data_IF_695449536275
#
_entry.id   IF_695449536275
#
_cell.length_a   1.000
_cell.length_b   1.000
_cell.length_c   1.000
_cell.angle_alpha   90.00
_cell.angle_beta   90.00
_cell.angle_gamma   90.00
#
_symmetry.space_group_name_H-M   'P 1'
#
loop_
_entity.id
_entity.type
_entity.pdbx_description
1 polymer ?
#
# COMPACT_ATOMS: atom_id res chain seq x y z
N UNK A 1 9.06 36.23 -20.31
CA UNK A 1 8.93 35.00 -19.31
C UNK A 1 9.73 34.10 -20.11
N UNK A 2 10.43 33.56 -19.92
CA UNK A 2 11.50 32.43 -20.23
C UNK A 2 10.21 31.29 -19.95
N UNK A 3 9.77 30.87 -21.47
CA UNK A 3 8.98 29.70 -21.05
C UNK A 3 10.04 28.26 -20.33
N UNK A 4 9.64 27.57 -19.57
CA UNK A 4 10.47 26.56 -19.42
C UNK A 4 10.22 25.42 -19.82
N UNK A 5 10.97 24.92 -20.56
CA UNK A 5 10.67 23.38 -21.64
C UNK A 5 10.97 22.16 -21.05
N UNK A 6 10.55 21.07 -20.50
CA UNK A 6 10.55 19.96 -19.98
C UNK A 6 10.62 19.18 -20.75
N UNK A 7 11.71 18.22 -20.94
CA UNK A 7 11.62 16.97 -21.87
C UNK A 7 9.76 16.53 -22.59
N UNK A 8 9.58 15.70 -23.68
CA UNK A 8 8.36 15.17 -23.90
C UNK A 8 7.52 14.02 -22.66
N UNK A 9 8.87 13.37 -22.72
CA UNK A 9 8.52 12.66 -21.29
C UNK A 9 8.06 12.65 -20.31
N UNK A 10 9.30 13.69 -19.38
CA UNK A 10 9.00 14.35 -18.39
C UNK A 10 7.82 15.35 -18.18
N UNK A 11 6.84 15.84 -19.19
CA UNK A 11 5.69 16.67 -19.75
C UNK A 11 4.54 15.17 -19.30
N UNK A 12 4.83 14.30 -20.55
CA UNK A 12 3.59 13.14 -19.71
C UNK A 12 4.01 13.05 -18.26
N UNK A 13 4.91 12.97 -17.45
CA UNK A 13 4.97 12.03 -16.33
C UNK A 13 4.22 13.16 -15.40
N UNK A 14 4.65 14.42 -15.93
CA UNK A 14 3.85 15.55 -15.12
C UNK A 14 2.42 15.85 -14.94
N UNK A 15 2.20 15.35 -16.06
CA UNK A 15 0.44 15.38 -16.18
C UNK A 15 -0.06 14.60 -15.69
N UNK A 16 0.44 13.28 -16.07
CA UNK A 16 0.02 11.59 -14.86
C UNK A 16 -0.07 11.98 -13.46
N UNK A 17 1.25 12.68 -12.86
CA UNK A 17 1.19 12.93 -11.57
C UNK A 17 -0.14 13.95 -11.03
N UNK A 18 -0.28 14.68 -12.06
CA UNK A 18 -1.39 16.03 -11.53
C UNK A 18 -2.33 14.78 -11.79
N UNK A 19 -3.00 14.17 -12.46
CA UNK A 19 -3.82 13.29 -12.41
C UNK A 19 -4.14 12.25 -11.76
N UNK A 20 -3.39 11.80 -11.14
CA UNK A 20 -2.92 10.61 -10.08
C UNK A 20 -3.89 11.41 -8.69
N UNK A 21 -3.01 12.77 -8.26
CA UNK A 21 -3.21 13.70 -7.23
C UNK A 21 -4.77 14.22 -7.15
N UNK A 22 -5.44 14.31 -8.31
CA UNK A 22 -6.92 14.82 -8.54
C UNK A 22 -7.48 13.57 -8.06
N UNK A 23 -7.51 12.32 -9.07
CA UNK A 23 -8.49 11.24 -9.02
C UNK A 23 -7.88 11.06 -6.95
N UNK A 24 -6.96 10.65 -6.50
CA UNK A 24 -6.85 10.36 -5.08
C UNK A 24 -7.88 11.41 -3.87
N UNK A 25 -7.75 12.50 -4.53
CA UNK A 25 -8.58 13.43 -3.55
C UNK A 25 -9.63 13.56 -4.07
N UNK A 26 -10.78 13.42 -5.24
CA UNK A 26 -12.01 13.13 -5.47
C UNK A 26 -12.40 11.87 -5.02
N UNK A 27 -11.95 10.95 -4.96
CA UNK A 27 -11.98 9.42 -4.44
C UNK A 27 -11.89 9.50 -2.68
N UNK A 28 -11.67 10.34 -2.18
CA UNK A 28 -11.39 10.52 -0.71
C UNK A 28 -10.21 9.43 -0.50
N UNK A 29 -8.92 9.41 -1.13
CA UNK A 29 -7.83 8.59 -0.71
C UNK A 29 -6.85 9.64 0.00
N UNK A 30 -7.06 10.29 0.15
CA UNK A 30 -6.22 11.72 0.66
C UNK A 30 -7.24 13.37 0.88
N UNK A 31 -6.67 13.68 2.04
CA UNK A 31 -7.18 15.33 1.56
C UNK A 31 -6.42 16.02 2.04
N UNK A 32 -6.95 17.59 2.13
CA UNK A 32 -5.43 18.41 2.51
C UNK A 32 -4.48 18.77 1.65
N UNK A 33 -3.39 18.68 2.38
CA UNK A 33 -2.11 18.46 1.61
C UNK A 33 -1.70 17.11 1.86
N UNK A 34 -2.13 15.85 1.93
CA UNK A 34 -1.93 14.73 2.42
C UNK A 34 -1.65 13.50 1.29
N UNK A 35 -0.56 12.72 1.03
CA UNK A 35 -0.12 11.81 0.31
C UNK A 35 0.32 12.37 -0.25
N UNK A 36 1.61 11.26 -1.42
CA UNK A 36 2.49 12.18 -2.15
C UNK A 36 2.49 10.95 -3.65
N UNK A 37 3.33 11.53 -4.44
CA UNK A 37 3.70 10.97 -5.73
C UNK A 37 4.97 10.92 -6.63
N UNK A 38 5.54 10.12 -6.64
CA UNK A 38 6.70 10.39 -7.75
C UNK A 38 7.16 9.55 -9.01
N UNK A 39 7.47 9.82 -9.91
CA UNK A 39 7.91 9.31 -10.68
C UNK A 39 8.83 9.02 -11.21
N UNK A 40 9.88 7.82 -11.73
CA UNK A 40 11.44 8.18 -12.27
C UNK A 40 11.24 8.63 -14.40
N UNK A 41 12.55 9.97 -13.87
CA UNK A 41 12.46 10.58 -15.29
C UNK A 41 13.17 10.03 -16.53
N UNK A 42 14.52 9.42 -15.54
CA UNK A 42 15.33 8.25 -15.88
C UNK A 42 16.54 7.70 -15.04
N UNK A 43 17.60 7.38 -14.88
CA UNK A 43 18.54 6.70 -13.98
C UNK A 43 18.82 7.40 -12.99
N UNK A 44 18.82 8.34 -12.94
CA UNK A 44 19.74 9.83 -12.18
C UNK A 44 18.04 10.44 -11.43
N UNK A 45 17.39 10.85 -12.13
CA UNK A 45 16.23 11.87 -12.10
C UNK A 45 14.77 11.23 -11.75
N UNK A 46 14.26 11.61 -10.47
CA UNK A 46 12.83 11.32 -10.30
C UNK A 46 12.12 13.03 -9.82
N UNK A 47 10.29 12.96 -10.56
CA UNK A 47 9.68 13.81 -10.55
C UNK A 47 9.30 13.37 -9.15
N UNK A 48 8.47 14.35 -8.56
CA UNK A 48 7.86 14.14 -7.19
C UNK A 48 7.12 15.72 -6.73
N UNK A 49 6.21 14.91 -6.33
CA UNK A 49 4.84 16.49 -5.36
C UNK A 49 5.58 16.90 -4.23
N UNK A 50 4.95 18.33 -5.09
CA UNK A 50 5.80 19.30 -3.45
C UNK A 50 5.62 18.90 -2.32
N UNK A 51 5.42 19.21 -1.06
CA UNK A 51 5.06 19.55 0.39
C UNK A 51 3.88 20.36 0.31
N UNK A 52 2.75 20.06 1.73
CA UNK A 52 1.75 21.49 1.45
C UNK A 52 0.83 21.68 0.48
N UNK A 53 1.06 21.33 -0.58
CA UNK A 53 0.26 21.61 -1.25
C UNK A 53 -1.03 20.46 -1.29
N UNK A 54 -2.08 20.52 -1.73
CA UNK A 54 -3.38 20.02 -2.48
C UNK A 54 -3.50 19.08 -3.38
N UNK A 55 -3.10 17.77 -3.38
CA UNK A 55 -2.71 17.16 -4.91
C UNK A 55 -3.90 17.24 -5.70
N UNK A 56 -4.48 17.09 -5.36
CA UNK A 56 -6.62 17.37 -6.11
C UNK A 56 -6.42 18.81 -7.16
N UNK A 57 -5.06 19.64 -6.63
CA UNK A 57 -5.37 20.96 -7.10
C UNK A 57 -3.96 21.70 -7.29
N UNK A 58 -2.82 20.52 -7.40
CA UNK A 58 -1.28 21.17 -8.27
C UNK A 58 -1.68 21.44 -9.99
N UNK A 59 -0.93 21.90 -10.02
CA UNK A 59 -0.48 21.95 -11.89
C UNK A 59 1.05 21.32 -12.31
N UNK A 60 0.84 20.62 -13.72
CA UNK A 60 2.46 20.51 -13.47
C UNK A 60 3.44 21.29 -13.21
N UNK A 61 4.00 22.64 -13.69
CA UNK A 61 4.84 23.40 -13.37
C UNK A 61 5.02 23.30 -11.83
N UNK A 62 4.23 22.97 -10.89
CA UNK A 62 5.13 22.60 -9.61
C UNK A 62 5.40 21.87 -8.95
N UNK A 63 5.31 20.49 -10.01
CA UNK A 63 6.37 19.19 -9.59
C UNK A 63 7.57 19.84 -9.61
N UNK A 64 8.62 19.29 -8.48
CA UNK A 64 9.72 18.88 -8.25
C UNK A 64 10.66 17.87 -8.78
N UNK A 65 11.69 18.11 -9.73
CA UNK A 65 12.80 17.29 -9.97
C UNK A 65 13.97 16.88 -8.85
N UNK A 66 14.24 15.61 -8.81
CA UNK A 66 15.10 15.44 -7.68
C UNK A 66 16.05 14.43 -8.27
N UNK A 67 17.19 14.41 -7.32
CA UNK A 67 18.46 12.82 -7.91
C UNK A 67 17.84 12.37 -6.56
N UNK A 68 18.42 11.36 -6.74
CA UNK A 68 18.02 9.86 -5.95
C UNK A 68 19.11 10.54 -4.83
N UNK A 69 19.73 11.02 -4.36
CA UNK A 69 19.94 11.47 -3.22
C UNK A 69 19.65 12.39 -2.25
N UNK A 70 18.21 12.89 -2.90
CA UNK A 70 17.12 13.93 -2.44
C UNK A 70 16.85 15.21 -2.85
N UNK A 71 18.35 15.73 -3.76
CA UNK A 71 18.35 17.22 -4.10
C UNK A 71 17.66 17.60 -5.11
N UNK A 72 17.42 18.50 -4.83
CA UNK A 72 16.30 19.57 -6.19
C UNK A 72 17.66 19.73 -7.33
N UNK A 73 17.30 19.28 -8.41
CA UNK A 73 18.25 19.26 -9.70
C UNK A 73 17.15 19.91 -10.92
N UNK A 74 16.22 19.45 -11.31
CA UNK A 74 15.21 20.18 -11.98
C UNK A 74 15.13 21.64 -12.36
N UNK A 75 14.65 22.16 -13.51
CA UNK A 75 14.92 23.26 -13.59
C UNK A 75 13.37 24.23 -12.87
N UNK A 76 13.90 25.20 -12.23
CA UNK A 76 13.10 26.06 -11.65
C UNK A 76 12.01 26.84 -12.43
N UNK A 77 10.42 26.94 -11.89
CA UNK A 77 9.62 27.42 -12.54
C UNK A 77 9.30 28.46 -11.60
N UNK A 78 8.51 29.78 -12.42
CA UNK A 78 8.16 30.50 -11.16
C UNK A 78 6.56 30.02 -10.11
N UNK A 79 6.47 28.93 -10.34
CA UNK A 79 5.48 27.88 -9.65
C UNK A 79 6.19 26.88 -8.65
N UNK A 80 7.39 26.33 -8.70
CA UNK A 80 7.86 25.53 -8.03
C UNK A 80 9.30 26.24 -7.54
N UNK A 81 9.99 27.03 -7.43
CA UNK A 81 11.23 27.50 -6.83
C UNK A 81 11.64 27.39 -5.67
N UNK A 82 10.08 28.36 -4.54
CA UNK A 82 10.37 28.44 -3.28
C UNK A 82 9.61 26.94 -3.05
N UNK A 83 9.05 26.11 -3.68
CA UNK A 83 8.46 24.71 -3.45
C UNK A 83 10.00 23.63 -2.92
N UNK A 84 9.54 22.77 -2.09
CA UNK A 84 10.68 21.95 -1.32
C UNK A 84 9.63 20.11 -1.50
N UNK A 85 10.79 19.40 -1.72
CA UNK A 85 9.41 18.17 -2.00
C UNK A 85 9.04 18.11 -0.86
N UNK A 86 8.19 16.54 -0.99
CA UNK A 86 7.45 15.83 0.06
C UNK A 86 8.64 15.74 1.22
N UNK A 87 7.80 15.94 2.43
CA UNK A 87 8.77 15.81 3.62
C UNK A 87 8.61 14.14 3.89
N UNK A 88 8.08 13.17 3.19
CA UNK A 88 8.17 11.64 2.85
C UNK A 88 9.15 11.53 1.93
N UNK A 89 10.07 12.02 1.47
CA UNK A 89 11.36 11.56 0.12
C UNK A 89 11.68 10.35 0.59
N UNK A 90 11.80 10.42 1.88
CA UNK A 90 12.85 9.20 2.49
C UNK A 90 12.44 7.46 1.34
N UNK A 91 11.18 7.44 2.17
CA UNK A 91 10.52 6.61 1.77
C UNK A 91 10.57 5.81 0.32
N UNK A 92 9.70 7.17 -0.81
CA UNK A 92 10.20 6.97 -2.12
C UNK A 92 11.65 6.56 -2.55
N UNK A 93 12.54 7.30 -2.45
CA UNK A 93 14.13 6.59 -2.62
C UNK A 93 14.21 5.33 -1.99
N UNK A 94 13.47 5.27 -0.47
CA UNK A 94 13.86 3.70 -0.12
C UNK A 94 13.45 2.41 -1.78
N UNK A 95 12.12 3.15 -1.58
CA UNK A 95 11.74 2.29 -3.44
C UNK A 95 12.33 2.14 -4.00
N UNK A 96 13.14 3.09 -4.47
CA UNK A 96 14.00 3.31 -6.16
C UNK A 96 15.01 2.58 -6.00
N UNK A 97 15.91 2.44 -4.58
CA UNK A 97 16.99 1.81 -3.82
C UNK A 97 16.81 0.17 -4.03
N UNK A 98 15.46 0.09 -3.62
CA UNK A 98 15.53 -1.32 -3.34
C UNK A 98 14.83 -2.27 -4.43
N UNK A 99 14.50 -1.25 -5.66
CA UNK A 99 13.37 -1.73 -6.92
C UNK A 99 13.39 -1.23 -7.90
N UNK A 100 14.66 -1.38 -9.02
CA UNK A 100 15.29 -0.50 -9.98
C UNK A 100 13.59 -0.99 -10.80
N UNK A 101 12.80 -1.79 -11.03
CA UNK A 101 11.78 -2.22 -11.93
C UNK A 101 10.97 -0.96 -11.54
N UNK A 102 10.58 -0.70 -10.65
CA UNK A 102 10.22 0.55 -10.22
C UNK A 102 9.89 2.06 -10.57
N UNK A 103 8.77 2.47 -11.73
CA UNK A 103 8.67 3.93 -11.89
C UNK A 103 8.27 4.61 -11.48
N UNK A 104 7.26 4.15 -10.83
CA UNK A 104 6.52 5.34 -10.30
C UNK A 104 6.03 5.18 -8.81
N UNK A 105 5.83 5.60 -7.25
CA UNK A 105 5.43 5.18 -6.23
C UNK A 105 4.02 6.27 -5.71
N UNK A 106 3.07 5.89 -5.18
CA UNK A 106 2.08 6.38 -4.88
C UNK A 106 2.03 6.05 -3.61
N UNK A 107 2.03 7.25 -2.32
CA UNK A 107 1.51 7.29 -1.23
C UNK A 107 0.15 7.89 -0.97
N UNK A 108 -0.43 7.04 -0.26
CA UNK A 108 -1.72 7.92 -0.40
C UNK A 108 -3.22 7.82 1.70
N UNK A 109 -3.80 7.98 1.58
CA UNK A 109 -4.41 8.05 3.09
C UNK A 109 -5.39 7.51 3.33
N UNK A 110 -5.90 5.71 2.45
CA UNK A 110 -7.26 5.17 2.13
C UNK A 110 -7.62 4.86 3.60
N UNK A 111 -9.01 5.37 3.75
CA UNK A 111 -9.53 5.30 5.00
C UNK A 111 -9.54 3.84 5.93
N UNK A 112 -10.48 2.78 4.89
CA UNK A 112 -10.48 1.20 5.51
C UNK A 112 -9.04 1.21 5.36
N UNK A 113 -8.39 0.85 4.36
CA UNK A 113 -7.13 0.17 5.41
C UNK A 113 -6.79 0.42 6.23
N UNK A 114 -6.23 2.42 6.74
CA UNK A 114 -6.09 2.62 7.86
C UNK A 114 -6.74 2.13 8.91
N UNK A 115 -8.13 2.23 8.83
CA UNK A 115 -9.23 1.62 10.18
C UNK A 115 -9.13 0.04 10.15
N UNK A 116 -8.62 -0.08 9.65
CA UNK A 116 -8.24 -2.12 9.42
C UNK A 116 -6.95 -1.88 9.66
N UNK A 117 -5.82 -1.83 9.91
CA UNK A 117 -4.64 -1.53 10.46
C UNK A 117 -4.54 -1.33 11.78
N UNK A 118 -5.57 -0.38 12.27
CA UNK A 118 -5.46 0.55 13.51
C UNK A 118 -6.43 -0.94 14.23
N UNK A 119 -7.24 -1.73 14.02
CA UNK A 119 -7.79 -2.86 14.54
C UNK A 119 -6.84 -3.91 14.37
N UNK A 120 -5.77 -3.66 13.91
CA UNK A 120 -5.22 -5.42 14.16
C UNK A 120 -5.72 -6.29 13.17
N UNK A 121 -6.68 -6.20 12.06
CA UNK A 121 -6.92 -6.77 10.81
C UNK A 121 -6.08 -6.00 9.69
N UNK A 122 -5.92 -7.97 9.19
CA UNK A 122 -5.16 -8.29 7.97
C UNK A 122 -5.66 -7.93 6.71
N UNK A 123 -4.77 -7.40 5.90
CA UNK A 123 -5.95 -7.36 4.22
C UNK A 123 -4.72 -8.74 3.79
N UNK A 124 -4.42 -9.40 4.36
CA UNK A 124 -3.11 -10.70 3.42
C UNK A 124 -4.28 -12.09 3.49
N UNK A 125 -5.66 -12.20 3.89
CA UNK A 125 -6.28 -12.96 3.54
C UNK A 125 -6.60 -13.48 2.23
N UNK A 126 -6.31 -14.38 1.33
CA UNK A 126 -6.97 -14.41 -0.07
C UNK A 126 -8.28 -14.95 -0.25
N UNK A 127 -8.76 -13.46 -0.07
CA UNK A 127 -10.48 -13.12 -0.13
C UNK A 127 -10.75 -13.63 -1.33
N UNK A 128 -10.36 -12.39 -2.49
CA UNK A 128 -10.96 -12.20 -3.64
C UNK A 128 -9.89 -11.94 -4.94
N UNK A 129 -10.04 -12.84 -5.79
CA UNK A 129 -8.96 -13.00 -6.65
C UNK A 129 -8.06 -11.75 -7.46
N UNK A 130 -9.07 -10.60 -7.23
CA UNK A 130 -8.51 -9.77 -7.84
C UNK A 130 -7.14 -8.91 -7.00
N UNK A 131 -7.13 -9.42 -5.32
CA UNK A 131 -6.04 -9.00 -4.59
C UNK A 131 -4.79 -9.36 -4.89
N UNK A 132 -5.33 -10.91 -4.90
CA UNK A 132 -3.97 -12.26 -5.59
C UNK A 132 -3.79 -11.62 -6.45
N UNK A 133 -4.20 -11.70 -7.61
CA UNK A 133 -3.52 -11.26 -9.14
C UNK A 133 -3.27 -9.87 -9.14
N UNK A 134 -3.91 -9.11 -9.25
CA UNK A 134 -3.51 -7.62 -8.83
C UNK A 134 -2.32 -7.40 -8.03
N UNK A 135 -2.37 -7.29 -6.70
CA UNK A 135 -1.55 -7.08 -6.12
C UNK A 135 -0.35 -8.05 -5.38
N UNK A 136 -1.11 -9.40 -5.26
CA UNK A 136 -0.40 -10.20 -4.43
C UNK A 136 -0.95 -10.21 -3.04
N UNK A 137 0.36 -10.29 -2.19
CA UNK A 137 -0.14 -10.51 -0.65
C UNK A 137 0.52 -8.84 -0.29
N UNK A 138 -0.44 -8.48 0.53
CA UNK A 138 -0.39 -7.05 1.14
C UNK A 138 -0.05 -7.17 2.33
N UNK A 139 1.58 -6.92 2.99
CA UNK A 139 1.18 -6.96 4.24
C UNK A 139 1.48 -5.40 4.91
N UNK A 140 1.06 -5.41 5.86
CA UNK A 140 0.86 -4.11 7.24
C UNK A 140 2.45 -3.91 7.90
N UNK A 141 3.16 -2.53 7.33
CA UNK A 141 4.27 -2.61 8.40
C UNK A 141 4.41 -2.53 9.65
N UNK A 142 5.26 -2.80 10.38
CA UNK A 142 5.07 -1.73 11.97
C UNK A 142 4.94 -0.31 11.66
N UNK A 143 4.56 0.03 12.99
CA UNK A 143 4.85 1.37 12.91
C UNK A 143 5.55 2.42 13.32
N UNK A 144 5.70 3.31 12.27
CA UNK A 144 6.82 4.08 12.44
C UNK A 144 6.62 5.39 11.65
N UNK A 145 6.87 6.52 13.01
CA UNK A 145 6.80 8.23 12.92
C UNK A 145 6.96 8.62 10.95
N UNK A 146 5.75 9.28 10.71
CA UNK A 146 5.92 9.57 9.50
C UNK A 146 7.51 10.50 9.17
N UNK A 147 7.63 10.80 8.15
CA UNK A 147 8.92 11.31 7.28
C UNK A 147 10.23 11.11 8.15
N UNK A 148 10.32 9.27 8.87
CA UNK A 148 11.99 9.13 9.40
C UNK A 148 12.14 7.79 8.98
N UNK A 149 13.73 7.56 9.78
CA UNK A 149 14.54 6.72 9.01
C UNK A 149 13.90 5.23 9.46
N UNK A 150 13.23 5.06 10.43
CA UNK A 150 12.25 4.66 10.95
C UNK A 150 11.01 3.59 9.28
N UNK A 151 10.59 4.81 9.41
CA UNK A 151 9.45 4.44 8.32
C UNK A 151 10.41 3.99 6.82
N UNK A 152 11.43 4.86 6.36
CA UNK A 152 12.06 3.86 5.34
C UNK A 152 12.59 2.99 5.74
N UNK A 153 12.84 2.12 7.10
CA UNK A 153 13.34 0.81 6.89
C UNK A 153 12.49 -0.25 7.16
N UNK A 154 11.22 -0.01 7.67
CA UNK A 154 9.93 -0.79 8.02
C UNK A 154 9.56 -0.99 6.72
N UNK A 155 9.89 -0.08 5.47
CA UNK A 155 9.67 -0.55 3.95
C UNK A 155 10.59 -1.32 3.65
N UNK A 156 11.99 -1.08 3.69
CA UNK A 156 13.35 -1.56 3.04
C UNK A 156 12.89 -3.23 3.30
N UNK A 157 12.39 -3.47 4.58
CA UNK A 157 12.49 -5.24 4.63
C UNK A 157 11.24 -5.85 4.20
N UNK A 158 10.10 -5.28 3.44
CA UNK A 158 9.24 -5.67 3.08
C UNK A 158 9.12 -5.79 1.12
N UNK A 159 9.27 -4.54 0.82
CA UNK A 159 9.20 -3.99 -0.25
C UNK A 159 9.78 -4.66 -1.71
N UNK A 160 10.73 -5.18 -1.28
CA UNK A 160 11.90 -6.32 -2.47
C UNK A 160 10.43 -7.06 -3.10
N UNK A 161 9.86 -7.66 -2.08
CA UNK A 161 8.75 -8.65 -2.24
C UNK A 161 7.10 -8.64 -2.51
N UNK A 162 7.27 -7.13 -2.55
CA UNK A 162 5.75 -6.46 -2.48
C UNK A 162 5.51 -5.33 -3.30
N UNK A 163 3.94 -5.42 -3.97
CA UNK A 163 3.68 -4.41 -4.95
C UNK A 163 2.70 -2.94 -4.73
N UNK A 164 2.41 -3.41 -3.18
CA UNK A 164 1.43 -2.41 -2.08
C UNK A 164 1.63 -3.47 -0.68
N UNK A 165 1.61 -2.15 0.10
CA UNK A 165 2.17 -1.99 1.48
C UNK A 165 0.73 -0.94 1.98
N UNK A 166 0.69 -1.62 3.34
CA UNK A 166 -0.38 -0.71 4.44
C UNK A 166 0.57 -0.72 5.30
N UNK A 167 0.87 1.07 5.84
CA UNK A 167 1.57 1.63 6.56
C UNK A 167 0.50 1.57 7.87
N UNK A 168 1.23 0.96 8.79
CA UNK A 168 0.68 0.77 10.56
C UNK A 168 -0.30 1.78 10.58
N UNK A 169 -1.10 2.47 10.72
CA UNK A 169 -1.63 3.60 11.74
C UNK A 169 -1.46 4.83 10.64
N UNK A 170 -1.12 4.79 9.60
CA UNK A 170 -0.66 5.93 8.19
C UNK A 170 -1.07 6.08 7.28
N UNK A 171 -1.05 5.01 6.37
CA UNK A 171 -1.48 5.08 4.99
C UNK A 171 -1.25 4.00 4.35
N UNK A 172 -0.80 4.09 2.81
CA UNK A 172 -0.49 2.93 1.54
C UNK A 172 0.33 3.22 1.57
N UNK A 173 1.26 2.56 0.63
CA UNK A 173 2.22 3.02 -0.60
C UNK A 173 2.23 1.84 -1.47
N UNK A 174 2.36 2.32 -2.66
CA UNK A 174 1.74 1.55 -3.31
C UNK A 174 3.14 1.89 -5.01
N UNK A 175 3.39 0.70 -5.66
CA UNK A 175 4.78 0.59 -6.66
C UNK A 175 4.07 0.76 -7.75
N UNK A 176 4.18 1.15 -9.29
CA UNK A 176 4.23 1.02 -10.46
C UNK A 176 5.04 1.09 -11.15
N UNK A 177 4.94 0.77 -12.82
CA UNK A 177 5.45 1.22 -13.62
C UNK A 177 5.25 2.42 -14.43
N UNK A 178 3.68 3.27 -13.68
CA UNK A 178 3.63 4.48 -13.93
C UNK A 178 2.43 5.14 -12.93
N UNK A 179 2.73 6.38 -12.50
CA UNK A 179 1.85 7.05 -11.38
C UNK A 179 0.25 6.39 -11.65
N UNK A 180 -0.08 6.04 -12.98
CA UNK A 180 -1.38 5.37 -12.97
C UNK A 180 -1.60 3.99 -12.23
N UNK A 181 -0.56 3.36 -12.69
CA UNK A 181 -0.49 2.01 -12.07
C UNK A 181 -0.08 1.77 -10.81
N UNK A 182 0.59 2.60 -10.45
CA UNK A 182 0.76 2.87 -8.78
C UNK A 182 -0.50 2.65 -8.56
N UNK A 183 -1.21 3.82 -9.07
CA UNK A 183 -2.64 4.31 -7.99
C UNK A 183 -3.42 3.63 -8.16
N UNK A 184 -4.08 2.76 -9.43
CA UNK A 184 -4.67 1.72 -9.55
C UNK A 184 -4.29 0.51 -8.88
N UNK A 185 -3.23 0.35 -8.16
CA UNK A 185 -3.22 -0.58 -7.01
C UNK A 185 -3.80 0.16 -6.08
N UNK A 186 -3.17 1.15 -5.83
CA UNK A 186 -4.09 1.80 -4.45
C UNK A 186 -5.65 1.65 -4.29
N UNK A 187 -6.10 2.01 -5.42
CA UNK A 187 -7.67 1.79 -5.67
C UNK A 187 -8.05 0.57 -5.18
N UNK A 188 -7.02 -0.45 -5.56
CA UNK A 188 -7.78 -1.84 -5.57
C UNK A 188 -7.40 -2.07 -4.00
N UNK A 189 -5.98 -1.93 -3.26
CA UNK A 189 -5.92 -2.25 -1.75
C UNK A 189 -6.80 -1.68 -1.26
N UNK A 190 -7.49 -0.25 -1.04
CA UNK A 190 -8.72 0.36 -0.51
C UNK A 190 -10.20 -0.30 -1.04
N UNK A 191 -10.21 -0.97 -2.04
CA UNK A 191 -11.40 -1.17 -2.05
C UNK A 191 -11.61 -3.29 -1.74
N UNK A 192 -10.30 -3.65 -1.58
CA UNK A 192 -10.20 -4.80 -0.72
C UNK A 192 -10.22 -5.01 0.47
N UNK A 193 -9.92 -3.47 1.33
CA UNK A 193 -10.15 -3.06 2.66
C UNK A 193 -11.52 -2.78 3.03
N UNK A 194 -12.57 -2.62 2.26
CA UNK A 194 -13.66 -1.99 1.99
C UNK A 194 -14.39 -3.02 2.26
N UNK A 195 -13.75 -3.71 1.45
CA UNK A 195 -14.53 -5.52 1.45
C UNK A 195 -14.42 -6.06 2.88
N UNK A 196 -13.23 -6.12 3.48
CA UNK A 196 -12.96 -6.83 4.44
C UNK A 196 -13.82 -6.14 5.33
N UNK A 197 -13.62 -4.67 5.65
CA UNK A 197 -14.54 -3.88 6.58
C UNK A 197 -16.12 -4.31 6.39
N UNK A 198 -16.47 -4.07 5.04
CA UNK A 198 -18.09 -5.24 5.03
C UNK A 198 -18.29 -6.73 5.78
N UNK A 199 -17.01 -7.53 5.41
CA UNK A 199 -16.88 -8.82 6.03
C UNK A 199 -16.86 -9.07 7.39
N UNK A 200 -16.41 -7.92 7.79
CA UNK A 200 -16.32 -8.10 9.62
C UNK A 200 -17.71 -7.66 10.29
N UNK A 201 -18.45 -6.73 9.81
CA UNK A 201 -19.90 -6.28 9.90
C UNK A 201 -21.24 -7.53 9.68
N UNK A 202 -20.70 -8.02 8.65
CA UNK A 202 -21.72 -10.11 8.07
C UNK A 202 -21.37 -10.88 9.31
N UNK A 203 -20.24 -10.76 9.91
CA UNK A 203 -19.81 -11.84 10.61
C UNK A 203 -18.67 -12.84 10.12
N UNK A 204 -18.11 -12.29 9.32
CA UNK A 204 -16.94 -12.84 8.13
C UNK A 204 -16.97 -13.40 6.77
N UNK A 205 -15.88 -13.64 6.77
CA UNK A 205 -15.94 -14.42 5.34
C UNK A 205 -15.13 -15.80 4.99
N UNK A 206 -14.95 -16.52 4.45
CA UNK A 206 -14.24 -17.95 3.96
C UNK A 206 -13.40 -17.35 2.68
N UNK A 207 -11.87 -17.53 3.13
CA UNK A 207 -10.52 -17.60 1.85
C UNK A 207 -11.31 -17.84 0.80
N UNK A 208 -10.81 -17.73 -0.24
CA UNK A 208 -10.72 -19.18 -1.07
C UNK A 208 -10.01 -20.13 -1.15
N UNK A 209 -10.26 -21.76 -1.07
CA UNK A 209 -9.73 -22.57 -1.16
C UNK A 209 -8.34 -22.90 -1.40
N UNK A 210 -7.28 -23.05 -1.16
CA UNK A 210 -5.77 -23.30 -1.90
C UNK A 210 -5.57 -23.66 -3.52
N UNK A 211 -5.82 -24.99 -3.55
CA UNK A 211 -6.53 -25.31 -5.40
C UNK A 211 -6.75 -24.08 -5.91
N UNK A 212 -7.63 -22.83 -5.70
CA UNK A 212 -8.06 -21.75 -6.61
C UNK A 212 -7.53 -20.96 -6.25
N UNK A 213 -6.66 -20.87 -5.29
CA UNK A 213 -5.45 -19.66 -4.59
C UNK A 213 -4.04 -19.78 -5.75
N UNK A 214 -3.66 -21.61 -5.99
CA UNK A 214 -2.76 -21.50 -6.95
C UNK A 214 -2.80 -21.42 -8.55
N UNK A 215 -4.11 -21.78 -8.71
CA UNK A 215 -4.59 -21.06 -10.33
C UNK A 215 -4.44 -19.54 -10.48
N UNK A 216 -4.72 -18.94 -9.49
CA UNK A 216 -4.42 -16.96 -9.64
C UNK A 216 -3.08 -16.78 -9.25
N UNK A 217 -2.30 -18.12 -8.50
CA UNK A 217 -0.90 -17.74 -8.21
C UNK A 217 0.17 -17.92 -9.52
N UNK A 218 -0.69 -19.06 -10.24
CA UNK A 218 -0.16 -19.28 -11.59
C UNK A 218 -0.52 -18.29 -12.93
N UNK A 219 -1.31 -17.55 -12.80
CA UNK A 219 -2.26 -16.33 -13.59
C UNK A 219 -1.60 -14.91 -13.05
N UNK A 220 -1.16 -14.45 -11.79
CA UNK A 220 -0.27 -13.60 -11.48
C UNK A 220 1.33 -13.55 -11.75
N UNK A 221 2.10 -15.19 -12.01
CA UNK A 221 2.81 -15.26 -13.08
C UNK A 221 3.04 -15.30 -14.58
N UNK A 222 1.66 -15.97 -14.87
CA UNK A 222 1.97 -15.60 -16.16
C UNK A 222 1.90 -14.48 -16.91
N UNK A 223 1.44 -13.17 -15.95
CA UNK A 223 1.42 -11.76 -16.33
C UNK A 223 2.67 -10.86 -15.92
N UNK A 224 3.40 -11.56 -15.56
CA UNK A 224 5.18 -11.22 -15.42
C UNK A 224 4.54 -10.37 -13.75
N UNK A 225 3.58 -10.51 -12.77
CA UNK A 225 3.15 -9.72 -11.65
C UNK A 225 3.84 -10.74 -10.43
N UNK A 226 4.25 -11.77 -10.80
CA UNK A 226 5.03 -12.40 -9.77
C UNK A 226 6.22 -11.60 -8.91
N UNK A 227 6.70 -12.26 -7.66
CA UNK A 227 7.77 -11.27 -6.81
C UNK A 227 8.04 -12.28 -5.97
N UNK A 228 8.98 -12.08 -5.32
CA UNK A 228 9.98 -12.92 -4.83
C UNK A 228 9.41 -13.27 -3.62
N UNK A 229 8.65 -12.55 -2.56
CA UNK A 229 8.18 -13.06 -1.20
C UNK A 229 6.42 -13.87 -1.90
N UNK A 230 6.21 -13.78 -2.79
CA UNK A 230 5.11 -14.75 -3.23
C UNK A 230 4.70 -16.26 -2.71
N UNK A 231 6.17 -16.72 -2.78
CA UNK A 231 5.93 -18.21 -2.44
C UNK A 231 5.87 -18.89 -1.11
N UNK A 232 6.69 -17.44 -0.11
CA UNK A 232 6.62 -17.68 1.61
C UNK A 232 4.68 -17.16 1.87
N UNK A 233 5.07 -16.20 1.38
CA UNK A 233 3.46 -14.90 2.00
C UNK A 233 2.49 -16.11 1.59
N UNK A 234 1.99 -16.83 0.21
CA UNK A 234 0.96 -17.76 -0.13
C UNK A 234 1.14 -18.93 0.43
N UNK A 235 2.41 -19.23 1.26
CA UNK A 235 1.85 -20.24 1.70
C UNK A 235 1.47 -20.27 2.98
N UNK A 236 1.63 -18.86 4.02
CA UNK A 236 1.53 -18.57 4.84
C UNK A 236 0.12 -18.12 5.04
N UNK A 237 -0.38 -17.35 4.33
CA UNK A 237 -1.68 -16.57 4.14
C UNK A 237 -2.59 -17.72 3.69
N UNK A 238 -2.43 -18.56 3.05
CA UNK A 238 -3.28 -18.84 1.93
C UNK A 238 -3.32 -20.55 1.77
N UNK A 239 -1.99 -21.19 2.87
CA UNK A 239 -2.03 -22.65 2.58
C UNK A 239 -1.43 -23.10 1.14
N UNK A 240 -1.05 -22.46 0.02
CA UNK A 240 -0.63 -22.81 -0.78
C UNK A 240 1.05 -22.64 -0.89
N UNK A 241 1.38 -23.66 -0.64
CA UNK A 241 3.16 -24.04 -0.13
C UNK A 241 3.69 -25.04 -1.51
N UNK A 242 4.80 -24.31 -1.87
CA UNK A 242 5.74 -25.09 -2.96
C UNK A 242 7.00 -25.63 -2.57
N UNK A 243 7.17 -25.44 -0.95
CA UNK A 243 7.89 -25.74 -0.37
C UNK A 243 7.57 -27.23 0.27
N UNK A 244 8.58 -28.46 0.55
CA UNK A 244 7.95 -29.65 1.09
C UNK A 244 8.44 -29.06 2.56
N UNK A 245 7.67 -29.46 3.43
CA UNK A 245 8.07 -29.21 4.85
C UNK A 245 6.84 -28.42 5.86
N UNK A 246 6.44 -29.26 6.72
CA UNK A 246 5.28 -28.14 7.51
C UNK A 246 5.22 -27.40 8.31
N UNK A 247 3.62 -26.16 7.15
CA UNK A 247 3.51 -24.67 8.45
C UNK A 247 2.35 -24.62 8.17
N UNK A 248 1.69 -24.48 8.99
CA UNK A 248 0.05 -24.05 9.34
C UNK A 248 0.46 -23.22 9.89
N UNK A 249 -0.30 -21.56 9.72
CA UNK A 249 -0.86 -20.80 10.61
C UNK A 249 -2.30 -21.83 11.28
N UNK A 250 -1.83 -22.11 12.64
CA UNK A 250 -3.43 -22.56 13.15
C UNK A 250 -4.57 -21.84 12.29
N UNK A 251 -5.62 -22.21 11.59
CA UNK A 251 -6.88 -21.32 11.42
C UNK A 251 -7.04 -21.30 12.44
N UNK A 252 -7.03 -19.55 13.05
CA UNK A 252 -8.23 -19.42 13.92
C UNK A 252 -9.35 -19.86 14.07
N UNK A 253 -10.06 -20.57 14.60
CA UNK A 253 -11.63 -21.21 14.67
C UNK A 253 -12.25 -19.75 14.01
N UNK A 254 -13.55 -19.73 13.49
CA UNK A 254 -14.49 -18.40 13.29
C UNK A 254 -14.39 -18.50 14.98
N UNK A 255 -14.47 -16.96 15.15
CA UNK A 255 -14.45 -16.52 16.83
C UNK A 255 -15.74 -16.87 17.43
N UNK A 256 -16.27 -18.08 17.43
CA UNK A 256 -17.09 -19.42 18.26
C UNK A 256 -16.13 -19.47 19.27
N UNK A 257 -14.97 -20.04 19.76
CA UNK A 257 -14.28 -20.61 20.32
C UNK A 257 -13.99 -19.77 21.87
N UNK A 258 -14.43 -18.12 21.59
CA UNK A 258 -14.65 -17.58 22.93
C UNK A 258 -15.62 -17.47 23.91
N UNK A 259 -16.74 -17.98 22.87
CA UNK A 259 -17.87 -18.40 23.42
C UNK A 259 -18.39 -19.10 24.50
N UNK A 260 -18.03 -20.31 24.22
CA UNK A 260 -17.97 -21.35 24.57
C UNK A 260 -16.96 -21.40 26.50
N UNK A 261 -15.74 -20.65 26.35
CA UNK A 261 -15.43 -20.33 27.55
C UNK A 261 -15.94 -19.23 28.53
N UNK A 262 -16.48 -17.76 27.67
CA UNK A 262 -17.53 -17.14 27.78
C UNK A 262 -18.19 -17.37 28.84
N UNK A 263 -19.06 -18.56 28.27
CA UNK A 263 -20.34 -18.74 28.82
C UNK A 263 -20.29 -19.71 29.70
N UNK A 264 -19.00 -20.64 29.62
CA UNK A 264 -18.36 -21.63 30.73
C UNK A 264 -18.23 -20.60 32.19
N UNK A 265 -17.20 -19.34 32.01
CA UNK A 265 -16.80 -18.36 33.10
C UNK A 265 -17.95 -17.75 33.53
N UNK A 266 -19.34 -17.52 32.90
CA UNK A 266 -19.96 -17.12 33.41
C UNK A 266 -21.07 -17.61 33.72
N UNK A 267 -21.47 -18.44 33.44
CA UNK A 267 -22.43 -19.58 34.40
C UNK A 267 -21.41 -20.01 35.72
N UNK A 268 -20.31 -20.45 35.83
CA UNK A 268 -20.12 -20.83 36.94
C UNK A 268 -20.12 -19.28 37.72
N UNK A 269 -19.73 -18.44 37.56
CA UNK A 269 -20.49 -17.24 38.38
C UNK A 269 -21.38 -16.90 38.69
N UNK A 270 -22.50 -16.89 37.87
CA UNK A 270 -24.31 -17.21 38.25
C UNK A 270 -24.22 -18.14 39.33
N UNK A 271 -24.04 -19.60 39.20
CA UNK A 271 -23.71 -20.82 39.74
C UNK A 271 -23.43 -20.37 41.17
N UNK A 272 -22.20 -19.63 41.08
CA UNK A 272 -21.73 -19.38 42.37
C UNK A 272 -22.53 -18.39 43.47
N UNK A 273 -22.75 -17.16 42.71
CA UNK A 273 -23.97 -16.55 43.72
C UNK A 273 -25.59 -16.95 43.86
N UNK A 274 -25.76 -17.91 43.02
CA UNK A 274 -27.23 -18.69 43.34
C UNK A 274 -26.99 -19.45 44.73
N UNK A 275 -25.86 -19.94 44.78
CA UNK A 275 -25.35 -20.74 45.80
C UNK A 275 -25.23 -19.62 47.77
N UNK A 276 -25.76 -18.44 47.80
CA UNK A 276 -25.81 -18.11 48.99
C UNK A 276 -27.44 -17.61 49.51
#
# INVERSE_FOLDING_TARGET
MTQTFFSPKEQTLREEIVLVGKLMYERGLIVAADGNISARVDEQAILVTPSGLCKGMMTPDQLITIDLAGRKIGPETAANRDLKPTSEITMHLEVYHQRPDVLAVVHAHPPHAIALSIAGISLADCMVPEAIVGLGLTPTTPYANPASEENARAIREVITGHDALVLERHGSLTVGRSPLDAFFRTETLEQIARITYMLRQLGGGQPLPPHQVEKLIQARRKLGLARTADEADFCEYCGVCHVEGEHTRPVAPPANGLETDLVQIITARVMQELKK
#
